data_IF_970498200693
#
_entry.id   IF_970498200693
#
_cell.length_a   1.000
_cell.length_b   1.000
_cell.length_c   1.000
_cell.angle_alpha   90.00
_cell.angle_beta   90.00
_cell.angle_gamma   90.00
#
_symmetry.space_group_name_H-M   'P 1'
#
loop_
_entity.id
_entity.type
_entity.pdbx_description
1 polymer ?
#
# COMPACT_ATOMS: atom_id res chain seq x y z
N UNK A 1 0.57 -23.63 11.23
CA UNK A 1 0.93 -22.48 10.34
C UNK A 1 0.51 -21.35 10.57
N UNK A 2 1.92 -20.77 11.14
CA UNK A 2 1.48 -19.57 11.66
C UNK A 2 1.42 -17.98 10.90
N UNK A 3 0.19 -17.75 10.79
CA UNK A 3 -0.05 -16.12 9.90
C UNK A 3 0.75 -15.12 10.71
N UNK A 4 1.35 -13.76 9.90
CA UNK A 4 2.16 -13.28 10.50
C UNK A 4 1.36 -11.78 9.89
N UNK A 5 0.34 -10.95 10.52
CA UNK A 5 -0.38 -10.50 10.21
C UNK A 5 0.60 -8.88 10.26
N UNK A 6 0.12 -8.01 9.68
CA UNK A 6 0.95 -6.86 9.15
C UNK A 6 -0.11 -5.71 8.51
N UNK A 7 0.09 -4.70 9.65
CA UNK A 7 -1.16 -3.44 9.67
C UNK A 7 0.49 -2.27 8.56
N UNK A 8 -0.06 -2.14 7.44
CA UNK A 8 0.97 -0.97 6.82
C UNK A 8 -0.05 0.14 6.81
N UNK A 9 -0.17 1.26 7.82
CA UNK A 9 -0.78 2.18 7.25
C UNK A 9 -0.43 3.68 6.38
N UNK A 10 -1.10 4.13 5.81
CA UNK A 10 -0.76 5.11 4.63
C UNK A 10 0.48 5.72 4.64
N UNK A 11 0.59 5.74 5.93
CA UNK A 11 2.18 6.73 6.76
C UNK A 11 3.43 5.83 6.54
N UNK A 12 3.05 5.02 6.56
CA UNK A 12 4.29 3.60 6.54
C UNK A 12 4.99 3.19 4.85
N UNK A 13 4.16 3.94 3.98
CA UNK A 13 4.09 3.99 2.52
C UNK A 13 5.73 4.17 2.08
N UNK A 14 6.37 3.74 1.96
CA UNK A 14 7.83 4.90 1.08
C UNK A 14 7.50 4.94 -0.08
N UNK A 15 7.82 6.06 -0.82
CA UNK A 15 7.27 6.68 -2.01
C UNK A 15 8.22 5.74 -3.10
N UNK A 16 7.46 5.30 -3.86
CA UNK A 16 8.09 4.80 -5.10
C UNK A 16 9.11 6.66 -5.86
N UNK A 17 10.19 5.84 -6.45
CA UNK A 17 10.89 6.99 -6.86
C UNK A 17 9.94 7.17 -8.41
N UNK A 18 9.57 6.55 -9.42
CA UNK A 18 8.81 6.34 -10.30
C UNK A 18 7.23 6.36 -10.21
N UNK A 19 6.26 7.34 -10.75
CA UNK A 19 5.00 7.17 -9.82
C UNK A 19 4.36 7.17 -8.63
N UNK A 20 4.74 7.07 -7.69
CA UNK A 20 4.66 7.48 -6.66
C UNK A 20 3.14 7.70 -6.13
N UNK A 21 1.97 7.23 -5.44
CA UNK A 21 0.99 7.13 -4.94
C UNK A 21 1.16 8.18 -3.91
N UNK A 22 0.06 9.28 -3.85
CA UNK A 22 0.31 10.27 -3.51
C UNK A 22 -0.22 10.28 -2.06
N UNK A 23 0.52 11.15 -0.76
CA UNK A 23 0.14 10.87 0.44
C UNK A 23 -0.48 11.65 0.93
N UNK A 24 -1.85 11.83 0.98
CA UNK A 24 -3.30 12.75 0.77
C UNK A 24 -3.94 12.51 2.57
N UNK A 25 -4.98 13.36 2.71
CA UNK A 25 -5.58 13.69 3.33
C UNK A 25 -7.22 13.46 3.15
N UNK A 26 -7.64 12.58 3.06
CA UNK A 26 -9.14 12.02 2.52
C UNK A 26 -10.00 13.24 3.59
N UNK A 27 -10.79 13.70 2.74
CA UNK A 27 -12.44 14.12 4.10
C UNK A 27 -13.05 13.34 4.34
N UNK A 28 -12.90 13.45 5.72
CA UNK A 28 -14.00 12.91 6.78
C UNK A 28 -14.82 13.33 7.54
N UNK A 29 -15.71 12.52 7.88
CA UNK A 29 -16.90 13.61 8.14
C UNK A 29 -17.15 14.22 9.56
N UNK A 30 -15.50 13.55 10.47
CA UNK A 30 -15.56 14.29 11.62
C UNK A 30 -14.26 14.48 11.28
N UNK A 31 -13.06 14.14 10.79
CA UNK A 31 -11.91 14.52 10.74
C UNK A 31 -11.37 14.04 9.45
N UNK A 32 -10.42 14.49 9.01
CA UNK A 32 -9.81 14.01 7.51
C UNK A 32 -8.59 12.83 7.90
N UNK A 33 -8.90 11.46 6.99
CA UNK A 33 -8.09 10.63 7.37
C UNK A 33 -6.93 10.36 6.06
N UNK A 34 -5.51 10.34 6.58
CA UNK A 34 -4.51 10.06 6.41
C UNK A 34 -4.93 8.52 5.31
N UNK A 35 -4.35 8.95 4.22
CA UNK A 35 -4.58 7.87 2.67
C UNK A 35 -3.55 8.04 1.23
N UNK A 36 -3.30 6.86 0.96
CA UNK A 36 -2.37 6.86 -0.12
C UNK A 36 -3.46 7.57 -1.03
N UNK A 37 -3.46 8.10 -2.16
CA UNK A 37 -4.61 8.88 -3.10
C UNK A 37 -3.69 8.05 -4.50
N UNK A 38 -4.73 7.18 -5.36
CA UNK A 38 -3.95 6.80 -6.50
C UNK A 38 -4.34 7.41 -7.32
N UNK A 39 -3.11 7.45 -8.90
CA UNK A 39 -4.51 8.29 -9.96
C UNK A 39 -4.82 7.33 -10.91
N UNK A 40 -5.81 7.71 -11.36
CA UNK A 40 -6.60 6.40 -12.28
C UNK A 40 -5.81 6.87 -14.11
N UNK A 41 -5.13 7.84 -14.32
CA UNK A 41 -4.77 7.71 -15.38
C UNK A 41 -3.20 6.87 -15.12
N UNK A 42 -2.84 6.83 -14.23
CA UNK A 42 -1.14 6.66 -14.41
C UNK A 42 -1.18 5.13 -13.20
N UNK A 43 -0.59 3.88 -13.78
CA UNK A 43 0.05 2.95 -12.70
C UNK A 43 0.94 3.43 -11.75
N UNK A 44 0.95 3.53 -10.69
CA UNK A 44 1.20 4.21 -9.15
C UNK A 44 1.67 3.35 -8.32
N UNK A 45 2.69 3.59 -7.12
CA UNK A 45 3.24 2.57 -6.44
C UNK A 45 3.94 2.83 -5.09
N UNK A 46 3.67 2.09 -4.04
CA UNK A 46 3.86 2.03 -2.90
C UNK A 46 4.40 1.24 -2.30
N UNK A 47 5.42 1.11 -2.09
CA UNK A 47 6.54 0.36 -0.76
C UNK A 47 5.77 0.15 0.81
N UNK A 48 6.16 -0.79 1.18
CA UNK A 48 6.16 -1.45 2.54
C UNK A 48 6.93 -2.22 2.88
N UNK A 49 7.61 -1.88 4.04
CA UNK A 49 8.82 -2.61 4.56
C UNK A 49 8.36 -3.27 5.92
N UNK A 50 8.67 -4.73 5.96
CA UNK A 50 8.55 -5.38 7.12
C UNK A 50 9.79 -6.21 7.71
N UNK A 51 9.91 -6.56 8.77
CA UNK A 51 10.84 -7.37 9.37
C UNK A 51 9.78 -9.22 9.11
N UNK A 52 10.59 -10.23 8.28
CA UNK A 52 9.81 -11.57 7.93
C UNK A 52 10.44 -12.59 9.37
N UNK A 53 9.95 -12.12 10.64
CA UNK A 53 10.39 -12.55 12.08
C UNK A 53 10.06 -14.00 11.72
N UNK A 54 10.85 -15.38 11.78
CA UNK A 54 10.05 -16.60 11.75
C UNK A 54 9.27 -17.19 10.58
N UNK A 55 9.46 -16.39 9.59
CA UNK A 55 8.61 -16.58 8.01
C UNK A 55 9.40 -17.87 7.26
N UNK A 56 8.59 -18.72 7.62
CA UNK A 56 9.18 -19.82 7.11
C UNK A 56 8.79 -20.21 5.54
N UNK A 57 8.39 -19.09 5.07
CA UNK A 57 7.61 -19.36 3.87
C UNK A 57 6.17 -19.33 3.88
N UNK A 58 4.93 -19.28 2.96
CA UNK A 58 3.74 -19.52 2.82
C UNK A 58 2.73 -18.05 2.19
N UNK A 59 1.68 -17.51 2.15
CA UNK A 59 1.48 -16.43 1.66
C UNK A 59 1.35 -15.16 2.59
N UNK A 60 1.42 -14.02 2.44
CA UNK A 60 1.67 -12.78 3.29
C UNK A 60 0.24 -12.59 2.72
N UNK A 61 -0.27 -12.06 3.93
CA UNK A 61 -1.42 -11.15 3.82
C UNK A 61 -1.58 -9.74 4.09
N UNK A 62 -1.77 -8.95 3.49
CA UNK A 62 -1.82 -7.29 3.16
C UNK A 62 -2.89 -6.35 3.57
N UNK A 63 -3.09 -5.90 4.29
CA UNK A 63 -4.15 -5.29 3.90
C UNK A 63 -3.80 -3.56 3.87
N UNK A 64 -4.34 -2.55 3.05
CA UNK A 64 -3.92 -1.64 2.18
C UNK A 64 -4.96 -0.69 2.59
N UNK A 65 -5.38 0.52 2.89
CA UNK A 65 -6.15 1.97 3.11
C UNK A 65 -5.68 2.79 1.79
N UNK A 66 -6.53 2.62 0.89
CA UNK A 66 -6.16 3.38 -0.53
C UNK A 66 -7.62 4.61 -0.58
N UNK A 67 -7.27 5.30 -1.46
CA UNK A 67 -8.20 6.46 -1.30
C UNK A 67 -8.57 6.73 -3.33
N UNK A 68 -9.37 7.13 -3.78
CA UNK A 68 -9.38 7.42 -5.23
C UNK A 68 -10.50 8.88 -5.54
N UNK A 69 -9.77 9.95 -5.33
CA UNK A 69 -10.86 11.44 -5.52
C UNK A 69 -11.02 11.37 -6.82
N UNK A 70 -10.47 11.03 -7.90
CA UNK A 70 -10.70 11.64 -9.42
C UNK A 70 -10.94 11.00 -10.02
N UNK A 71 -11.61 9.07 -9.63
CA UNK A 71 -11.32 7.87 -10.11
C UNK A 71 -12.74 7.63 -10.68
N UNK A 72 -14.05 8.50 -11.48
CA UNK A 72 -15.36 8.64 -11.63
C UNK A 72 -15.89 6.59 -12.24
N UNK A 73 -15.18 6.50 -13.07
CA UNK A 73 -15.27 5.02 -13.37
C UNK A 73 -14.16 3.88 -13.94
N UNK A 74 -14.70 2.50 -13.79
CA UNK A 74 -13.56 1.68 -14.43
C UNK A 74 -13.36 0.53 -13.12
N UNK A 75 -12.35 -0.02 -13.28
CA UNK A 75 -11.89 -1.11 -12.46
C UNK A 75 -10.65 -0.31 -11.60
N UNK A 76 -10.45 -1.03 -10.48
CA UNK A 76 -9.32 -1.28 -9.76
C UNK A 76 -8.61 -2.60 -9.47
N UNK A 77 -7.54 -2.48 -9.95
CA UNK A 77 -6.39 -3.58 -9.96
C UNK A 77 -5.07 -3.31 -9.28
N UNK A 78 -4.93 -4.35 -8.31
CA UNK A 78 -3.70 -4.26 -7.54
C UNK A 78 -3.30 -5.38 -8.15
N UNK A 79 -1.46 -4.90 -8.19
CA UNK A 79 -0.64 -5.88 -8.33
C UNK A 79 -0.09 -5.63 -6.88
N UNK A 80 0.65 -6.74 -6.41
CA UNK A 80 1.28 -6.80 -5.08
C UNK A 80 2.82 -8.10 -5.46
N UNK A 81 4.07 -7.39 -5.14
CA UNK A 81 4.95 -8.08 -4.83
C UNK A 81 5.58 -8.10 -3.83
N UNK A 82 6.49 -8.96 -3.34
CA UNK A 82 7.24 -9.55 -2.20
C UNK A 82 9.18 -9.20 -2.73
N UNK A 83 9.31 -8.38 -2.54
CA UNK A 83 11.28 -8.45 -2.51
C UNK A 83 11.70 -8.59 -1.59
N UNK A 84 12.73 -9.20 -1.63
CA UNK A 84 14.13 -9.54 -0.31
C UNK A 84 15.05 -8.09 -0.46
N UNK A 85 14.86 -7.35 0.55
CA UNK A 85 15.80 -5.47 0.57
C UNK A 85 16.58 -6.25 0.77
N UNK A 86 17.54 -7.11 1.42
CA UNK A 86 18.81 -7.99 1.69
C UNK A 86 18.94 -9.17 1.00
N UNK A 87 19.37 -9.11 -0.41
CA UNK A 87 19.60 -10.58 -1.01
C UNK A 87 20.47 -11.45 -0.60
N UNK A 88 21.09 -11.25 0.39
CA UNK A 88 22.06 -12.03 1.27
C UNK A 88 21.57 -12.68 2.00
#
# INVERSE_FOLDING_TARGET
MSVVIHYFPPMAAVPATISPAAHDLAPGSAFPVPCLDFDAAADEQAFFYFRAVRYAGGSVTVTIDWYADTAAAGRVVWEAALACLTPD
#
